data_IF_751821382191
#
_entry.id   IF_751821382191
#
_cell.length_a   1.000
_cell.length_b   1.000
_cell.length_c   1.000
_cell.angle_alpha   90.00
_cell.angle_beta   90.00
_cell.angle_gamma   90.00
#
_symmetry.space_group_name_H-M   'P 1'
#
loop_
_entity.id
_entity.type
_entity.pdbx_description
1 polymer ?
#
# COMPACT_ATOMS: atom_id res chain seq x y z
N UNK A 1 6.92 7.71 -19.88
CA UNK A 1 6.87 6.14 -19.30
C UNK A 1 5.54 6.14 -18.18
N UNK A 2 5.51 4.62 -18.58
CA UNK A 2 4.40 3.97 -17.71
C UNK A 2 5.03 3.72 -16.44
N UNK A 3 3.67 4.21 -15.36
CA UNK A 3 4.42 3.92 -14.19
C UNK A 3 3.25 2.54 -13.46
N UNK A 4 4.15 1.99 -12.50
CA UNK A 4 3.45 0.70 -12.04
C UNK A 4 3.39 0.86 -10.06
N UNK A 5 2.84 0.80 -9.52
CA UNK A 5 2.53 0.84 -8.28
C UNK A 5 1.92 -0.08 -7.52
N UNK A 6 2.34 -1.11 -6.90
CA UNK A 6 1.80 -2.10 -5.96
C UNK A 6 1.36 -1.63 -4.28
N UNK A 7 0.12 -1.44 -4.07
CA UNK A 7 -0.15 -1.25 -2.64
C UNK A 7 -0.24 -2.39 -1.81
N UNK A 8 0.41 -2.82 -0.67
CA UNK A 8 0.87 -3.70 0.03
C UNK A 8 0.28 -3.50 1.49
N UNK A 9 -0.73 -4.09 1.96
CA UNK A 9 -1.00 -4.11 3.10
C UNK A 9 -0.02 -5.96 4.30
N UNK A 10 -0.11 -5.63 5.18
CA UNK A 10 0.77 -6.21 6.17
C UNK A 10 0.36 -6.76 7.24
N UNK A 11 1.12 -7.43 8.39
CA UNK A 11 0.26 -7.35 9.75
C UNK A 11 1.75 -6.29 10.41
N UNK A 12 2.38 -5.39 9.46
CA UNK A 12 4.05 -4.73 10.22
C UNK A 12 3.61 -3.23 9.92
N UNK A 13 2.28 -3.14 8.84
CA UNK A 13 2.04 -1.78 8.08
C UNK A 13 1.64 -1.90 6.88
N UNK A 14 1.69 -1.12 6.11
CA UNK A 14 1.29 -0.28 4.56
C UNK A 14 2.60 -0.21 4.13
N UNK A 15 2.90 -1.07 2.74
CA UNK A 15 3.93 -0.61 2.00
C UNK A 15 3.79 0.19 0.67
N UNK A 16 4.23 1.23 0.02
CA UNK A 16 3.80 1.12 -1.60
C UNK A 16 5.16 1.04 -2.27
N UNK A 17 5.12 0.12 -3.40
CA UNK A 17 6.10 -0.66 -4.05
C UNK A 17 5.67 -0.21 -5.58
N UNK A 18 6.76 0.85 -6.32
CA UNK A 18 7.00 1.63 -7.26
C UNK A 18 7.86 1.29 -8.34
N UNK A 19 7.49 1.33 -9.64
CA UNK A 19 8.31 0.78 -10.90
C UNK A 19 7.95 1.19 -12.30
N UNK A 20 8.79 1.18 -12.92
CA UNK A 20 8.44 1.29 -14.19
C UNK A 20 7.92 0.70 -14.65
N UNK A 21 6.98 0.80 -16.22
CA UNK A 21 6.71 -0.41 -16.68
C UNK A 21 7.65 -1.76 -17.20
N UNK A 22 8.62 -1.69 -16.69
CA UNK A 22 9.98 -2.57 -16.96
C UNK A 22 9.75 -3.93 -15.88
N UNK A 23 9.31 -3.43 -14.51
CA UNK A 23 9.10 -3.97 -13.48
C UNK A 23 9.88 -4.55 -13.20
N UNK A 24 11.47 -4.42 -13.43
CA UNK A 24 12.63 -4.90 -12.83
C UNK A 24 13.66 -4.49 -12.17
N UNK A 25 13.15 -2.53 -11.32
CA UNK A 25 13.79 -2.44 -10.47
C UNK A 25 12.18 -1.60 -9.12
N UNK A 26 12.38 -1.73 -7.80
CA UNK A 26 11.65 -1.13 -7.43
C UNK A 26 11.55 -0.58 -6.27
N UNK A 27 11.12 0.66 -6.36
CA UNK A 27 11.25 1.23 -4.91
C UNK A 27 10.36 0.97 -4.01
N UNK A 28 10.68 1.25 -2.24
CA UNK A 28 9.99 1.00 -1.41
C UNK A 28 9.46 1.95 -0.57
N UNK A 29 8.35 2.48 -0.75
CA UNK A 29 7.85 3.05 0.11
C UNK A 29 7.22 2.94 1.63
N UNK A 30 7.73 3.02 2.91
CA UNK A 30 7.01 2.88 4.19
C UNK A 30 7.85 2.28 5.38
N UNK A 31 7.18 1.84 6.08
CA UNK A 31 6.17 1.41 6.67
C UNK A 31 5.37 2.92 6.99
N UNK A 32 4.22 3.10 6.16
CA UNK A 32 2.89 3.40 6.53
C UNK A 32 1.96 2.88 7.91
N UNK A 33 1.69 3.71 8.70
CA UNK A 33 1.28 3.18 10.10
C UNK A 33 1.65 1.46 10.82
N UNK A 34 3.23 1.74 11.11
CA UNK A 34 4.29 1.08 11.57
C UNK A 34 3.65 0.31 12.42
N UNK A 35 3.62 -1.07 12.44
CA UNK A 35 3.29 -1.66 13.80
C UNK A 35 1.91 -2.39 13.67
N UNK A 36 1.05 -1.71 12.85
CA UNK A 36 -0.93 -1.56 12.47
C UNK A 36 -1.19 -2.79 11.53
N UNK A 37 -2.12 -4.01 11.68
CA UNK A 37 -2.08 -4.59 10.90
C UNK A 37 -2.85 -3.94 9.72
N UNK A 38 -2.46 -4.25 7.93
CA UNK A 38 -3.30 -3.48 7.33
C UNK A 38 -4.17 -4.21 6.65
N UNK A 39 -5.33 -4.54 6.36
CA UNK A 39 -6.26 -5.75 5.39
C UNK A 39 -5.78 -5.72 4.69
N UNK A 40 -6.10 -4.30 3.86
CA UNK A 40 -6.54 -3.63 2.69
C UNK A 40 -5.98 -2.63 2.29
N UNK A 41 -5.83 -2.56 0.65
CA UNK A 41 -5.64 -0.83 0.46
C UNK A 41 -5.53 -1.33 -0.89
N UNK A 42 -6.68 0.37 -1.30
CA UNK A 42 -6.96 0.16 -2.70
C UNK A 42 -6.58 1.98 -3.27
N UNK A 43 -6.79 1.87 -4.26
CA UNK A 43 -6.42 3.13 -5.18
C UNK A 43 -8.00 4.01 -5.58
N UNK A 44 -8.18 4.82 -5.52
CA UNK A 44 -9.76 5.50 -6.21
C UNK A 44 -9.48 5.76 -7.70
N UNK A 45 -10.49 4.99 -8.13
CA UNK A 45 -10.55 5.09 -9.77
C UNK A 45 -11.04 6.42 -9.90
N UNK A 46 -11.30 7.62 -9.05
CA UNK A 46 -11.31 8.75 -9.50
C UNK A 46 -10.31 9.79 -9.57
N UNK A 47 -9.51 9.52 -8.71
CA UNK A 47 -8.41 9.91 -8.32
C UNK A 47 -7.11 9.31 -7.85
N UNK A 48 -6.27 8.12 -9.09
CA UNK A 48 -5.21 7.48 -8.86
C UNK A 48 -4.54 7.92 -7.86
N UNK A 49 -3.82 8.95 -7.39
CA UNK A 49 -3.16 9.63 -6.49
C UNK A 49 -3.67 9.53 -4.51
N UNK A 50 -5.10 9.10 -4.99
CA UNK A 50 -5.97 8.88 -3.58
C UNK A 50 -5.93 7.94 -3.32
N UNK A 51 -5.35 6.96 -2.05
CA UNK A 51 -5.54 5.79 -1.49
C UNK A 51 -6.43 5.76 0.08
N UNK A 52 -7.24 4.50 0.21
CA UNK A 52 -7.86 4.35 1.47
C UNK A 52 -7.29 2.89 1.11
N UNK A 53 -6.77 2.96 2.90
CA UNK A 53 -6.43 1.74 3.95
C UNK A 53 -7.56 1.36 5.09
N UNK A 54 -7.76 0.34 4.92
CA UNK A 54 -8.45 -0.77 6.18
C UNK A 54 -7.57 -1.07 6.79
N UNK A 55 -7.16 -0.50 8.30
CA UNK A 55 -6.54 -1.18 9.24
C UNK A 55 -7.02 -2.35 9.80
N UNK A 56 -6.68 -3.55 10.61
CA UNK A 56 -7.56 -4.35 11.14
C UNK A 56 -6.96 -4.67 12.52
N UNK A 57 -7.47 -4.72 13.41
CA UNK A 57 -7.12 -4.98 14.72
C UNK A 57 -7.66 -6.55 15.27
N UNK A 58 -7.00 -7.38 16.02
CA UNK A 58 -7.60 -8.57 16.75
C UNK A 58 -8.37 -8.11 18.22
N UNK A 59 -8.56 -7.02 18.58
CA UNK A 59 -9.20 -6.62 19.79
C UNK A 59 -11.00 -6.64 19.57
N UNK A 60 -11.68 -7.27 20.20
CA UNK A 60 -12.73 -7.08 19.89
C UNK A 60 -13.54 -6.31 20.93
N UNK A 61 -13.06 -5.92 22.23
CA UNK A 61 -13.79 -4.98 23.16
C UNK A 61 -12.90 -5.83 24.61
#
# INVERSE_FOLDING_TARGET
MTGVRVLVGTRKGAFVLTSDGRRERWDVSGPHFGGWEIYHLTGSPADPDRLYASQSSSWFG
#
